data_IF_034185528856
#
_entry.id   IF_034185528856
#
_cell.length_a   1.000
_cell.length_b   1.000
_cell.length_c   1.000
_cell.angle_alpha   90.00
_cell.angle_beta   90.00
_cell.angle_gamma   90.00
#
_symmetry.space_group_name_H-M   'P 1'
#
loop_
_entity.id
_entity.type
_entity.pdbx_description
1 polymer ?
#
# COMPACT_ATOMS: atom_id res chain seq x y z
N UNK A 1 -16.10 -15.57 -17.60
CA UNK A 1 -14.44 -15.77 -17.41
C UNK A 1 -14.25 -16.79 -16.50
N UNK A 2 -13.28 -17.67 -17.29
CA UNK A 2 -13.11 -18.67 -16.53
C UNK A 2 -12.02 -18.75 -15.15
N UNK A 3 -11.55 -17.34 -14.94
CA UNK A 3 -10.92 -17.11 -13.41
C UNK A 3 -11.87 -16.39 -13.02
N UNK A 4 -11.33 -16.82 -11.10
CA UNK A 4 -12.18 -16.74 -9.94
C UNK A 4 -11.49 -15.26 -9.35
N UNK A 5 -12.37 -14.92 -9.15
CA UNK A 5 -11.53 -12.83 -8.15
C UNK A 5 -11.47 -13.73 -6.61
N UNK A 6 -10.48 -13.34 -6.05
CA UNK A 6 -10.30 -13.03 -4.33
C UNK A 6 -11.20 -11.64 -4.04
N UNK A 7 -11.96 -12.04 -3.08
CA UNK A 7 -12.61 -11.10 -2.58
C UNK A 7 -11.61 -10.35 -1.05
N UNK A 8 -10.62 -10.98 -0.75
CA UNK A 8 -9.71 -10.47 0.21
C UNK A 8 -9.21 -9.18 -0.36
N UNK A 9 -8.59 -9.49 -1.79
CA UNK A 9 -8.03 -8.72 -2.70
C UNK A 9 -8.89 -7.65 -2.62
N UNK A 10 -9.95 -7.72 -3.04
CA UNK A 10 -11.08 -6.50 -3.44
C UNK A 10 -10.86 -5.71 -2.07
N UNK A 11 -11.61 -6.47 -0.76
CA UNK A 11 -11.43 -5.62 0.30
C UNK A 11 -10.43 -4.95 0.51
N UNK A 12 -8.86 -5.65 0.15
CA UNK A 12 -7.66 -5.12 0.82
C UNK A 12 -7.62 -3.68 -0.24
N UNK A 13 -8.47 -3.54 -1.33
CA UNK A 13 -8.20 -2.61 -2.67
C UNK A 13 -8.71 -1.23 -1.84
N UNK A 14 -9.97 -1.57 -1.42
CA UNK A 14 -10.95 -0.45 -0.70
C UNK A 14 -10.28 -0.10 0.15
N UNK A 15 -9.43 -0.88 1.77
CA UNK A 15 -8.90 -0.46 2.33
C UNK A 15 -7.82 1.20 1.98
N UNK A 16 -6.99 -0.06 0.77
CA UNK A 16 -5.81 1.10 0.65
C UNK A 16 -6.19 2.33 -0.07
N UNK A 17 -7.43 2.60 -0.78
CA UNK A 17 -7.97 3.72 -1.38
C UNK A 17 -8.87 4.64 -0.13
N UNK A 18 -9.44 4.07 0.98
CA UNK A 18 -9.77 4.91 2.47
C UNK A 18 -8.47 5.28 2.80
N UNK A 19 -7.40 4.82 3.00
CA UNK A 19 -5.80 5.28 3.86
C UNK A 19 -5.52 6.08 2.84
N UNK A 20 -5.42 6.04 1.33
CA UNK A 20 -4.72 7.10 0.73
C UNK A 20 -5.54 8.55 0.71
N UNK A 21 -6.96 8.20 0.81
CA UNK A 21 -8.06 9.64 0.72
C UNK A 21 -7.87 10.16 2.31
N UNK A 22 -7.61 9.29 2.95
CA UNK A 22 -7.33 10.15 4.98
C UNK A 22 -6.36 10.78 4.94
N UNK A 23 -5.33 10.13 4.95
CA UNK A 23 -3.72 10.38 5.05
C UNK A 23 -2.79 11.20 4.01
N UNK A 24 -3.17 11.00 2.71
CA UNK A 24 -2.99 12.09 1.57
C UNK A 24 -1.68 11.19 1.20
N UNK A 25 -0.91 9.66 1.73
CA UNK A 25 -0.48 8.76 1.23
C UNK A 25 -0.26 8.03 0.67
N UNK A 26 0.91 7.34 0.11
CA UNK A 26 0.56 5.96 -1.16
C UNK A 26 0.65 4.50 -0.41
N UNK A 27 -0.34 4.09 -1.17
CA UNK A 27 0.25 2.04 -0.03
C UNK A 27 1.23 1.82 -0.96
N UNK A 28 2.30 0.86 -0.36
CA UNK A 28 2.98 0.09 -0.74
C UNK A 28 2.67 -1.33 -1.48
N UNK A 29 3.26 -1.72 -2.20
CA UNK A 29 3.26 -3.30 -2.76
C UNK A 29 3.26 -4.34 -2.02
N UNK A 30 1.56 -4.70 -1.91
CA UNK A 30 1.02 -6.12 -0.09
C UNK A 30 0.80 -5.17 0.61
N UNK A 31 0.50 -3.61 0.44
CA UNK A 31 -0.06 -2.75 1.48
C UNK A 31 -1.23 -3.40 2.23
N UNK A 32 -1.31 -3.79 3.45
CA UNK A 32 -2.71 -3.93 4.55
C UNK A 32 -2.73 -2.96 5.65
N UNK A 33 -4.55 -3.24 5.85
CA UNK A 33 -4.43 -2.12 7.13
C UNK A 33 -3.50 -2.42 8.47
N UNK A 34 -2.88 -0.85 8.61
CA UNK A 34 -1.66 -1.06 9.97
C UNK A 34 -0.42 -0.85 9.85
N UNK A 35 -0.27 -1.50 7.98
CA UNK A 35 0.99 -1.16 7.80
C UNK A 35 1.11 0.31 7.35
N UNK A 36 2.56 0.73 6.86
CA UNK A 36 2.74 2.43 6.88
C UNK A 36 2.87 2.31 5.30
N UNK A 37 2.51 3.52 5.62
CA UNK A 37 1.78 4.26 4.34
C UNK A 37 3.76 4.99 3.33
N UNK A 38 3.73 5.51 2.29
CA UNK A 38 5.06 6.03 1.61
C UNK A 38 4.00 7.50 1.57
N UNK A 39 4.95 8.71 1.40
CA UNK A 39 5.25 9.67 0.74
C UNK A 39 5.46 9.73 -1.15
N UNK A 40 4.45 9.93 -1.61
CA UNK A 40 4.19 10.40 -2.98
C UNK A 40 5.52 11.49 -3.39
N UNK A 41 6.60 11.74 -2.88
CA UNK A 41 8.01 12.06 -3.94
C UNK A 41 9.32 11.51 -3.71
N UNK A 42 9.81 11.40 -4.53
CA UNK A 42 11.37 11.22 -4.23
C UNK A 42 12.25 10.69 -2.84
N UNK A 43 12.01 11.74 -2.16
CA UNK A 43 12.79 11.51 -0.93
C UNK A 43 11.82 10.54 0.22
N UNK A 44 10.50 10.68 0.29
CA UNK A 44 9.75 9.30 0.73
C UNK A 44 9.74 8.47 0.38
N UNK A 45 9.97 7.95 -1.36
CA UNK A 45 10.34 6.78 -1.44
C UNK A 45 11.92 6.18 -1.16
N UNK A 46 12.90 6.55 -1.00
CA UNK A 46 14.46 6.81 -0.47
C UNK A 46 13.96 6.31 0.81
N UNK A 47 13.32 7.38 2.20
CA UNK A 47 12.93 7.06 3.28
C UNK A 47 12.44 5.37 3.72
N UNK A 48 11.26 5.20 3.09
CA UNK A 48 10.69 3.82 2.74
C UNK A 48 11.41 3.27 2.66
N UNK A 49 11.72 2.61 1.22
CA UNK A 49 12.77 1.94 0.93
C UNK A 49 13.96 1.71 2.09
N UNK A 50 14.91 2.75 2.73
CA UNK A 50 15.76 2.73 3.33
C UNK A 50 15.43 2.08 4.80
N UNK A 51 14.09 2.07 5.01
CA UNK A 51 13.80 1.31 6.66
C UNK A 51 13.32 0.02 6.12
N UNK A 52 12.59 -0.08 4.92
CA UNK A 52 12.33 -1.10 4.86
C UNK A 52 13.17 -2.08 4.03
N UNK A 53 14.56 -1.83 4.19
CA UNK A 53 15.44 -2.47 2.92
C UNK A 53 15.39 -4.24 2.95
N UNK A 54 15.22 -4.42 4.43
CA UNK A 54 15.28 -6.16 4.49
C UNK A 54 14.08 -6.68 4.32
N UNK A 55 12.68 -6.58 4.03
CA UNK A 55 11.93 -6.64 3.84
C UNK A 55 11.21 -6.63 1.73
N UNK A 56 12.24 -6.36 1.21
CA UNK A 56 12.21 -6.50 0.30
C UNK A 56 12.52 -8.26 -1.00
#
# INVERSE_FOLDING_TARGET
>A
LPLGRNIDEMLRMVDAMHFTNEHGEVCPAGWHEGQEGMKADPKGVAEYLAKHADEL
#
